data_IF_296485686081
#
_entry.id   IF_296485686081
#
_cell.length_a   1.000
_cell.length_b   1.000
_cell.length_c   1.000
_cell.angle_alpha   90.00
_cell.angle_beta   90.00
_cell.angle_gamma   90.00
#
_symmetry.space_group_name_H-M   'P 1'
#
loop_
_entity.id
_entity.type
_entity.pdbx_description
1 polymer ?
#
# COMPACT_ATOMS: atom_id res chain seq x y z
N UNK A 1 64.98 40.46 1.86
CA UNK A 1 63.93 41.28 2.06
C UNK A 1 62.78 40.52 1.14
N UNK A 2 61.67 40.39 1.59
CA UNK A 2 60.85 39.47 1.52
C UNK A 2 59.27 40.20 1.01
N UNK A 3 59.05 39.70 0.10
CA UNK A 3 57.66 40.31 -0.66
C UNK A 3 57.13 39.07 -1.18
N UNK A 4 55.53 39.30 -0.45
CA UNK A 4 54.61 38.29 -0.31
C UNK A 4 53.64 39.16 -1.49
N UNK A 5 53.01 37.62 -2.39
CA UNK A 5 51.59 38.06 -2.94
C UNK A 5 50.92 36.57 -2.96
N UNK A 6 49.40 36.94 -2.93
CA UNK A 6 48.60 36.03 -1.74
C UNK A 6 48.10 35.56 -3.80
N UNK A 7 47.54 34.04 -3.54
CA UNK A 7 46.02 33.59 -4.18
C UNK A 7 45.38 32.45 -3.51
N UNK A 8 44.46 33.09 -3.38
CA UNK A 8 43.32 32.43 -2.34
C UNK A 8 43.29 30.75 -2.33
N UNK A 9 43.14 30.31 -1.10
CA UNK A 9 42.27 29.05 -0.85
C UNK A 9 40.67 29.71 -0.45
N UNK A 10 39.98 29.12 -2.05
CA UNK A 10 38.70 29.21 -1.78
C UNK A 10 38.10 28.06 -2.15
N UNK A 11 37.48 26.81 -1.51
CA UNK A 11 36.50 26.58 -1.74
C UNK A 11 35.94 25.39 -0.87
N UNK A 12 35.46 26.65 0.42
CA UNK A 12 34.11 25.93 1.33
C UNK A 12 33.32 24.90 1.23
N UNK A 13 33.67 23.81 2.34
CA UNK A 13 32.46 23.53 3.20
C UNK A 13 31.09 23.37 1.85
N UNK A 14 30.69 22.04 1.42
CA UNK A 14 29.45 21.37 1.24
C UNK A 14 29.29 20.41 2.01
N UNK A 15 28.46 20.62 3.26
CA UNK A 15 27.36 20.19 4.46
C UNK A 15 26.95 18.66 3.55
N UNK A 16 27.53 17.40 4.15
CA UNK A 16 26.97 16.07 4.03
C UNK A 16 25.66 16.41 5.20
N UNK A 17 24.67 16.81 5.08
CA UNK A 17 23.67 16.82 5.61
C UNK A 17 22.67 15.21 5.28
N UNK A 18 23.10 13.66 5.22
CA UNK A 18 22.41 13.16 5.18
C UNK A 18 21.02 12.94 6.08
N UNK A 19 19.69 13.54 5.02
CA UNK A 19 18.26 13.69 5.28
C UNK A 19 17.68 12.75 6.93
N UNK A 20 17.39 13.25 7.93
CA UNK A 20 16.63 12.83 8.88
C UNK A 20 15.46 12.30 7.92
N UNK A 21 15.27 11.15 7.45
CA UNK A 21 14.17 10.71 7.17
C UNK A 21 12.55 11.16 8.06
N UNK A 22 12.03 12.40 7.34
CA UNK A 22 10.71 12.08 8.08
C UNK A 22 10.00 10.90 7.86
N UNK A 23 10.50 10.15 8.71
CA UNK A 23 9.18 8.69 8.92
C UNK A 23 7.94 9.55 8.86
N UNK A 24 7.01 10.08 7.62
CA UNK A 24 6.11 10.53 7.58
C UNK A 24 4.80 10.03 8.86
N UNK A 25 4.19 11.42 9.79
CA UNK A 25 3.27 11.34 10.41
C UNK A 25 1.52 10.63 9.35
N UNK A 26 1.78 10.49 8.56
CA UNK A 26 0.63 9.48 7.10
C UNK A 26 0.22 8.32 8.32
N UNK A 27 1.07 7.95 8.80
CA UNK A 27 0.55 6.02 9.47
C UNK A 27 -0.44 6.76 10.91
N UNK A 28 -0.72 7.79 11.55
CA UNK A 28 -1.74 8.06 12.19
C UNK A 28 -3.31 8.75 11.56
N UNK A 29 -3.20 8.64 10.14
CA UNK A 29 -4.61 8.81 9.40
C UNK A 29 -4.83 8.07 8.72
N UNK A 30 -4.21 6.64 9.06
CA UNK A 30 -4.87 5.43 8.37
C UNK A 30 -5.23 4.24 9.79
N UNK A 31 -6.65 3.59 9.35
CA UNK A 31 -6.92 2.27 10.52
C UNK A 31 -5.81 1.23 10.32
N UNK A 32 -5.55 0.96 11.71
CA UNK A 32 -4.69 -0.08 11.31
C UNK A 32 -5.53 -1.44 10.72
N UNK A 33 -4.52 -2.33 10.67
CA UNK A 33 -4.91 -3.74 9.80
C UNK A 33 -4.63 -4.70 10.48
N UNK A 34 -5.52 -5.33 11.40
CA UNK A 34 -5.30 -6.79 12.36
C UNK A 34 -5.73 -7.84 11.30
N UNK A 35 -5.21 -9.45 11.74
CA UNK A 35 -6.03 -10.66 11.55
C UNK A 35 -6.13 -10.89 9.96
N UNK A 36 -5.44 -10.40 9.14
CA UNK A 36 -5.20 -10.47 7.67
C UNK A 36 -5.04 -11.71 7.22
N UNK A 37 -5.73 -12.18 6.32
CA UNK A 37 -5.42 -13.34 5.97
C UNK A 37 -6.61 -14.06 4.21
N UNK A 38 -5.89 -15.00 3.26
CA UNK A 38 -6.64 -14.62 2.42
C UNK A 38 -6.67 -16.34 2.46
N UNK A 39 -8.04 -17.31 1.81
CA UNK A 39 -8.04 -18.50 1.32
C UNK A 39 -7.91 -18.36 -0.20
N UNK A 40 -7.23 -19.58 -0.85
CA UNK A 40 -7.36 -19.45 -2.30
C UNK A 40 -8.84 -20.24 -2.65
N UNK A 41 -9.60 -19.79 -3.94
CA UNK A 41 -10.75 -20.71 -4.46
C UNK A 41 -11.01 -20.84 -5.72
N UNK A 42 -11.09 -21.25 -6.19
CA UNK A 42 -10.95 -22.02 -7.41
C UNK A 42 -12.52 -22.93 -7.86
N UNK A 43 -13.49 -22.43 -8.08
CA UNK A 43 -14.82 -22.80 -8.89
C UNK A 43 -15.05 -22.46 -10.40
N UNK A 44 -14.68 -23.93 -10.91
CA UNK A 44 -15.54 -24.03 -12.54
C UNK A 44 -14.94 -22.91 -12.88
N UNK A 45 -15.49 -21.77 -13.47
CA UNK A 45 -15.46 -20.68 -14.49
C UNK A 45 -14.58 -19.84 -13.48
N UNK A 46 -14.51 -19.56 -12.56
CA UNK A 46 -13.71 -18.28 -11.42
C UNK A 46 -12.46 -18.50 -10.57
N UNK A 47 -11.61 -17.98 -10.65
CA UNK A 47 -10.31 -18.22 -9.31
C UNK A 47 -9.85 -17.15 -9.19
N UNK A 48 -9.35 -17.33 -8.22
CA UNK A 48 -8.76 -15.94 -7.26
C UNK A 48 -8.79 -16.10 -5.61
N UNK A 49 -8.94 -15.50 -4.78
CA UNK A 49 -8.80 -15.06 -3.55
C UNK A 49 -9.85 -14.47 -2.87
N UNK A 50 -10.23 -15.46 -1.37
CA UNK A 50 -10.88 -14.57 -0.61
C UNK A 50 -9.97 -13.97 0.58
N UNK A 51 -10.17 -12.65 0.41
CA UNK A 51 -9.30 -11.72 1.88
C UNK A 51 -10.45 -11.16 2.93
N UNK A 52 -9.63 -11.85 3.98
CA UNK A 52 -10.50 -11.21 5.36
C UNK A 52 -9.41 -10.66 6.05
N UNK A 53 -9.77 -9.22 6.62
CA UNK A 53 -8.93 -8.05 7.66
C UNK A 53 -10.28 -7.66 8.30
N UNK A 54 -9.27 -7.44 9.40
CA UNK A 54 -10.20 -6.26 10.59
C UNK A 54 -9.40 -4.83 10.71
N UNK A 55 -10.08 -3.66 10.27
CA UNK A 55 -10.04 -2.56 10.77
C UNK A 55 -9.72 -2.42 12.45
N UNK A 56 -8.68 -1.56 12.59
CA UNK A 56 -9.10 -0.61 13.99
C UNK A 56 -8.66 0.48 14.53
N UNK A 57 -9.07 1.32 15.58
CA UNK A 57 -8.10 2.54 15.29
C UNK A 57 -9.15 3.84 14.59
N UNK A 58 -8.45 5.09 14.75
CA UNK A 58 -9.06 6.07 14.37
C UNK A 58 -8.58 6.39 13.09
N UNK A 59 -8.73 6.95 12.02
CA UNK A 59 -8.39 7.22 10.81
C UNK A 59 -9.10 6.54 9.54
N UNK A 60 -8.54 6.90 8.35
CA UNK A 60 -9.01 6.51 6.99
C UNK A 60 -9.51 5.32 6.59
N UNK A 61 -10.55 4.60 5.95
CA UNK A 61 -10.65 2.98 5.64
C UNK A 61 -9.73 2.65 4.22
N UNK A 62 -9.54 1.71 4.37
CA UNK A 62 -9.01 1.66 2.95
C UNK A 62 -9.66 1.50 2.05
N UNK A 63 -9.46 1.72 0.77
CA UNK A 63 -10.65 2.16 0.05
C UNK A 63 -9.76 0.69 -1.28
N UNK A 64 -8.72 0.24 -1.41
CA UNK A 64 -8.17 -1.38 -2.02
C UNK A 64 -7.65 -1.97 -1.03
N UNK A 65 -7.45 -3.41 -2.21
CA UNK A 65 -6.69 -4.82 -1.35
C UNK A 65 -5.95 -4.97 -2.81
N UNK A 66 -4.85 -5.11 -2.07
CA UNK A 66 -3.78 -5.99 -3.43
C UNK A 66 -3.00 -7.26 -3.34
N UNK A 67 -3.07 -8.06 -3.50
CA UNK A 67 -2.61 -9.52 -3.11
C UNK A 67 -2.27 -9.81 -4.55
N UNK A 68 -0.92 -10.36 -4.49
CA UNK A 68 0.09 -11.09 -5.81
C UNK A 68 -0.39 -10.39 -6.91
N UNK A 69 -0.29 -8.76 -6.96
CA UNK A 69 -0.16 -7.93 -7.58
C UNK A 69 -1.25 -7.69 -8.45
N UNK A 70 -2.50 -8.28 -7.91
CA UNK A 70 -4.24 -8.27 -8.29
C UNK A 70 -4.26 -6.59 -7.61
N UNK A 71 -5.22 -6.06 -7.86
CA UNK A 71 -5.65 -4.94 -7.54
C UNK A 71 -7.43 -5.20 -7.27
N UNK A 72 -8.17 -4.84 -6.27
CA UNK A 72 -9.23 -4.74 -5.90
C UNK A 72 -9.68 -3.82 -4.80
N UNK A 73 -10.61 -3.07 -5.58
CA UNK A 73 -11.34 -1.84 -5.48
C UNK A 73 -12.64 -2.40 -3.66
N UNK A 74 -12.71 -1.79 -2.86
CA UNK A 74 -13.27 -2.57 -1.80
C UNK A 74 -14.47 -1.49 -2.23
N UNK A 75 -15.82 -2.72 -2.21
CA UNK A 75 -17.08 -1.99 -2.31
C UNK A 75 -17.65 -1.97 -0.92
N UNK A 76 -18.55 -0.99 -0.74
CA UNK A 76 -19.42 -1.15 0.88
C UNK A 76 -20.25 -2.27 1.10
N UNK A 77 -20.43 -3.29 0.25
CA UNK A 77 -20.91 -4.65 0.64
C UNK A 77 -19.33 -5.35 1.37
N UNK A 78 -18.29 -5.02 1.23
CA UNK A 78 -17.39 -6.07 1.47
C UNK A 78 -17.22 -5.58 2.65
N UNK A 79 -17.61 -4.53 3.64
CA UNK A 79 -17.20 -4.62 4.40
C UNK A 79 -18.77 -4.74 5.88
N UNK A 80 -18.49 -5.88 7.08
CA UNK A 80 -19.13 -5.82 8.06
C UNK A 80 -18.52 -4.96 9.14
N UNK A 81 -19.30 -4.08 10.07
CA UNK A 81 -18.70 -3.66 10.79
C UNK A 81 -17.11 -2.98 10.57
N UNK A 82 -15.99 -3.67 11.08
CA UNK A 82 -14.85 -3.36 11.16
C UNK A 82 -14.34 -4.75 10.37
N UNK A 83 -14.67 -5.74 9.84
CA UNK A 83 -14.20 -6.28 9.00
C UNK A 83 -14.49 -6.25 7.65
N UNK A 84 -13.57 -6.76 6.66
CA UNK A 84 -13.43 -6.63 5.15
C UNK A 84 -13.65 -8.03 4.87
N UNK A 85 -14.51 -8.59 4.23
CA UNK A 85 -14.34 -9.59 3.31
C UNK A 85 -14.68 -9.80 1.36
N UNK A 86 -13.38 -9.69 1.12
CA UNK A 86 -13.12 -9.17 -0.37
C UNK A 86 -13.25 -10.09 -0.91
N UNK A 87 -13.90 -10.58 -2.70
CA UNK A 87 -13.34 -11.56 -3.10
C UNK A 87 -12.69 -10.78 -4.25
N UNK A 88 -11.37 -11.11 -4.05
CA UNK A 88 -10.28 -10.43 -5.41
C UNK A 88 -10.41 -11.90 -6.71
N UNK A 89 -10.62 -11.39 -7.82
CA UNK A 89 -10.81 -12.08 -9.03
C UNK A 89 -9.63 -12.09 -9.97
N UNK A 90 -8.99 -13.15 -9.45
CA UNK A 90 -8.08 -13.39 -10.83
C UNK A 90 -8.07 -13.52 -12.12
N UNK A 91 -9.29 -14.75 -12.11
CA UNK A 91 -9.40 -15.19 -13.56
C UNK A 91 -10.64 -15.24 -13.36
N UNK A 92 -12.01 -15.38 -14.16
CA UNK A 92 -13.18 -15.48 -14.54
C UNK A 92 -13.72 -15.41 -16.13
N UNK A 93 -14.87 -16.37 -16.65
CA UNK A 93 -15.19 -16.67 -17.48
C UNK A 93 -16.91 -16.47 -17.50
N UNK A 94 -16.92 -16.12 -16.40
CA UNK A 94 -18.47 -15.61 -15.91
C UNK A 94 -18.75 -14.07 -15.87
N UNK A 95 -17.86 -12.98 -15.84
CA UNK A 95 -17.76 -11.61 -16.34
C UNK A 95 -17.36 -11.34 -17.45
N UNK A 96 -17.89 -11.06 -18.81
CA UNK A 96 -17.86 -10.78 -20.20
C UNK A 96 -16.19 -9.62 -19.66
N UNK A 97 -15.71 -9.67 -20.92
CA UNK A 97 -14.49 -9.04 -21.03
C UNK A 97 -13.75 -8.32 -19.32
N UNK A 98 -14.12 -8.97 -18.69
CA UNK A 98 -13.40 -9.12 -17.33
C UNK A 98 -11.52 -8.96 -17.41
N UNK A 99 -10.99 -8.36 -17.12
CA UNK A 99 -9.16 -8.15 -16.88
C UNK A 99 -8.98 -7.69 -15.71
N UNK A 100 -8.29 -8.51 -14.75
CA UNK A 100 -8.05 -8.25 -12.91
C UNK A 100 -7.12 -6.57 -13.24
N UNK A 101 -7.58 -5.93 -12.20
CA UNK A 101 -6.81 -4.60 -12.20
C UNK A 101 -5.32 -5.28 -11.81
N UNK A 102 -4.00 -4.38 -12.65
CA UNK A 102 -2.59 -4.73 -11.85
C UNK A 102 -1.85 -3.99 -11.33
N UNK A 103 -1.33 -4.24 -10.22
CA UNK A 103 -0.99 -3.23 -9.18
C UNK A 103 0.71 -3.36 -9.60
N UNK A 104 1.85 -2.35 -9.32
CA UNK A 104 3.00 -2.41 -8.88
C UNK A 104 3.25 -2.42 -7.76
N UNK A 105 2.03 -2.60 -6.54
CA UNK A 105 2.89 -2.88 -5.23
C UNK A 105 1.99 -4.80 -4.74
N UNK A 106 2.86 -4.81 -3.46
CA UNK A 106 2.85 -6.29 -3.29
C UNK A 106 1.32 -6.41 -2.54
N UNK A 107 1.70 -7.14 -1.54
CA UNK A 107 0.58 -8.05 -1.05
C UNK A 107 0.39 -6.36 0.34
N UNK A 108 -1.03 -5.82 0.43
CA UNK A 108 -1.43 -4.72 1.29
C UNK A 108 -2.56 -4.52 1.02
N UNK A 109 -2.69 -2.86 1.53
CA UNK A 109 -4.12 -2.17 1.21
C UNK A 109 -4.00 -0.81 1.13
N UNK A 110 -4.98 -0.09 0.09
CA UNK A 110 -4.56 0.97 -0.16
C UNK A 110 -5.41 1.83 0.55
N UNK A 111 -5.29 3.18 0.95
CA UNK A 111 -5.98 4.19 1.50
C UNK A 111 -5.76 5.95 0.36
N UNK A 112 -6.82 6.18 0.40
CA UNK A 112 -6.89 7.62 -0.13
C UNK A 112 -6.86 8.97 0.93
N UNK A 113 -6.08 9.64 1.05
CA UNK A 113 -5.82 10.90 1.92
C UNK A 113 -5.86 12.10 1.32
N UNK A 114 -6.72 13.15 1.11
CA UNK A 114 -6.73 14.11 0.62
C UNK A 114 -6.44 13.90 -0.76
N UNK A 115 -6.99 12.97 -1.27
CA UNK A 115 -7.15 12.70 -3.03
C UNK A 115 -6.01 11.66 -2.95
N UNK A 116 -4.75 11.83 -2.72
CA UNK A 116 -3.53 10.94 -2.73
C UNK A 116 -3.42 9.51 -2.13
N UNK A 117 -3.42 8.47 -3.24
CA UNK A 117 -3.30 6.94 -2.46
C UNK A 117 -2.21 6.75 -2.04
N UNK A 118 -2.22 5.87 -0.64
CA UNK A 118 -1.03 5.39 0.27
C UNK A 118 -1.07 3.80 0.42
N UNK A 119 0.10 3.26 0.08
CA UNK A 119 -0.02 1.63 -0.02
C UNK A 119 0.37 1.59 1.41
N UNK A 120 -0.34 0.54 2.11
CA UNK A 120 0.41 0.12 3.34
C UNK A 120 1.04 -1.14 3.27
N UNK A 121 1.85 -1.89 3.26
CA UNK A 121 2.53 -3.25 2.85
C UNK A 121 1.72 -3.94 4.13
N UNK A 122 0.80 -5.27 4.15
CA UNK A 122 0.10 -6.39 5.16
C UNK A 122 0.27 -7.70 4.67
N UNK A 123 1.38 -7.91 5.54
CA UNK A 123 1.38 -9.58 5.73
C UNK A 123 0.01 -10.55 6.28
N UNK A 124 -0.42 -11.29 4.54
CA UNK A 124 -1.34 -11.50 4.42
C UNK A 124 -1.30 -13.34 4.96
N UNK A 125 -1.49 -13.81 5.72
CA UNK A 125 -1.57 -15.62 6.15
C UNK A 125 -3.03 -16.18 5.36
N UNK A 126 -1.85 -17.17 4.32
CA UNK A 126 -2.78 -18.20 3.72
C UNK A 126 -3.08 -18.93 4.80
N UNK A 127 -4.62 -19.03 4.37
CA UNK A 127 -5.15 -20.46 5.87
C UNK A 127 -5.96 -21.49 4.59
#
# INVERSE_FOLDING_TARGET
MKNILIYSLFFTNLLSLPCISCKSNSLQKTKSIKNASYKIYNIRDEKGYEVVFNTTGKGMDPIAVTLNRIRQEIKPSDKENSTYHINLIAETRRIHDYTPQQSFYGNGVIFKIDSTEYFKPVKFILK
#
